data_IF_285416571577
#
_entry.id   IF_285416571577
#
_cell.length_a   1.000
_cell.length_b   1.000
_cell.length_c   1.000
_cell.angle_alpha   90.00
_cell.angle_beta   90.00
_cell.angle_gamma   90.00
#
_symmetry.space_group_name_H-M   'P 1'
#
loop_
_entity.id
_entity.type
_entity.pdbx_description
1 polymer ?
#
# COMPACT_ATOMS: atom_id res chain seq x y z
N UNK A 1 7.08 0.66 14.80
CA UNK A 1 8.17 1.11 13.79
C UNK A 1 7.55 0.86 13.13
N UNK A 2 7.45 2.38 11.88
CA UNK A 2 6.49 1.41 10.81
C UNK A 2 7.80 0.92 9.55
N UNK A 3 7.96 -0.20 8.70
CA UNK A 3 8.97 -0.89 7.71
C UNK A 3 7.99 -1.35 6.43
N UNK A 4 8.65 -0.81 5.57
CA UNK A 4 8.13 -1.56 4.22
C UNK A 4 9.41 -2.19 3.82
N UNK A 5 8.79 -3.76 3.19
CA UNK A 5 9.23 -4.43 2.06
C UNK A 5 8.24 -3.97 0.97
N UNK A 6 9.50 -3.71 -0.01
CA UNK A 6 8.79 -3.87 -1.85
C UNK A 6 9.57 -4.66 -3.02
N UNK A 7 8.59 -4.87 -3.75
CA UNK A 7 8.86 -5.22 -5.16
C UNK A 7 8.17 -4.64 -6.29
N UNK A 8 9.52 -4.03 -6.74
CA UNK A 8 8.30 -2.79 -7.86
C UNK A 8 9.29 -3.00 -9.47
N UNK A 9 8.76 -2.05 -10.25
CA UNK A 9 8.84 -2.58 -11.84
C UNK A 9 10.36 -1.87 -11.84
N UNK A 10 11.06 -0.84 -11.09
CA UNK A 10 12.07 -0.19 -10.50
C UNK A 10 13.28 -1.52 -9.97
N UNK A 11 13.03 -2.27 -9.63
CA UNK A 11 13.72 -3.50 -8.94
C UNK A 11 13.74 -4.87 -9.56
N UNK A 12 12.64 -5.26 -10.15
CA UNK A 12 12.15 -6.51 -10.59
C UNK A 12 11.41 -6.76 -11.96
N UNK A 13 11.82 -7.53 -12.79
CA UNK A 13 11.08 -7.94 -14.01
C UNK A 13 9.58 -8.29 -13.90
N UNK A 14 9.19 -8.26 -14.92
CA UNK A 14 7.81 -8.36 -14.53
C UNK A 14 7.48 -9.65 -14.30
N UNK A 15 8.42 -10.77 -15.12
CA UNK A 15 7.82 -12.44 -14.29
C UNK A 15 8.25 -12.98 -12.87
N UNK A 16 9.55 -11.58 -12.11
CA UNK A 16 9.64 -12.04 -11.00
C UNK A 16 8.89 -10.73 -9.83
N UNK A 17 8.06 -10.23 -10.26
CA UNK A 17 7.02 -9.54 -9.81
C UNK A 17 5.80 -10.89 -9.34
N UNK A 18 5.20 -11.03 -10.63
CA UNK A 18 4.41 -12.41 -10.97
C UNK A 18 4.70 -13.45 -9.90
N UNK A 19 5.69 -13.79 -9.78
CA UNK A 19 6.04 -15.07 -8.83
C UNK A 19 5.62 -14.17 -7.28
N UNK A 20 5.94 -13.08 -6.90
CA UNK A 20 5.48 -12.71 -5.33
C UNK A 20 4.47 -11.83 -5.50
N UNK A 21 3.13 -11.72 -6.65
CA UNK A 21 2.10 -11.49 -6.68
C UNK A 21 0.59 -12.06 -5.47
N UNK A 22 0.33 -11.30 -4.59
CA UNK A 22 -0.12 -11.55 -3.74
C UNK A 22 -1.85 -11.23 -3.84
N UNK A 23 -2.71 -12.72 -3.49
CA UNK A 23 -3.96 -12.28 -3.98
C UNK A 23 -4.62 -11.81 -2.68
N UNK A 24 -6.02 -11.36 -2.43
CA UNK A 24 -6.85 -11.06 -1.09
C UNK A 24 -6.59 -11.41 0.23
N UNK A 25 -6.80 -12.83 0.18
CA UNK A 25 -6.41 -14.22 1.14
C UNK A 25 -4.90 -14.21 1.79
N UNK A 26 -4.31 -14.06 0.38
CA UNK A 26 -2.81 -14.27 0.23
C UNK A 26 -2.39 -13.34 1.93
N UNK A 27 -2.59 -12.31 1.12
CA UNK A 27 -2.02 -10.57 1.92
C UNK A 27 -2.42 -10.90 3.26
N UNK A 28 -3.84 -11.46 3.65
CA UNK A 28 -4.16 -11.22 5.02
C UNK A 28 -3.55 -12.85 5.80
N UNK A 29 -3.32 -13.52 4.73
CA UNK A 29 -2.73 -14.63 6.14
C UNK A 29 -0.78 -14.10 6.00
N UNK A 30 -0.60 -13.68 5.43
CA UNK A 30 0.95 -13.71 5.32
C UNK A 30 1.33 -12.23 6.39
N UNK A 31 0.12 -11.52 6.63
CA UNK A 31 0.11 -11.09 8.07
C UNK A 31 -0.20 -11.25 8.97
N UNK A 32 -1.04 -12.00 9.46
CA UNK A 32 -1.24 -12.71 10.29
C UNK A 32 -0.13 -13.65 10.59
N UNK A 33 0.31 -14.66 10.14
CA UNK A 33 1.62 -15.59 10.09
C UNK A 33 2.48 -14.30 10.51
N UNK A 34 3.03 -13.12 10.21
CA UNK A 34 4.07 -12.94 10.29
C UNK A 34 3.93 -12.11 12.07
N UNK A 35 2.61 -11.41 12.18
CA UNK A 35 2.08 -10.86 13.86
C UNK A 35 2.37 -12.13 14.56
N UNK A 36 2.27 -13.37 14.51
CA UNK A 36 2.34 -14.75 15.37
C UNK A 36 3.86 -14.99 15.19
N UNK A 37 4.65 -15.33 14.51
CA UNK A 37 5.97 -16.34 14.32
C UNK A 37 7.16 -14.76 14.62
N UNK A 38 6.82 -13.36 14.26
CA UNK A 38 8.26 -12.26 14.16
C UNK A 38 7.14 -11.56 15.20
N UNK A 39 6.75 -11.49 15.65
CA UNK A 39 5.72 -10.74 17.21
C UNK A 39 5.41 -9.02 16.14
N UNK A 40 5.13 -8.88 15.17
CA UNK A 40 4.71 -7.79 14.50
C UNK A 40 2.98 -7.32 14.98
N UNK A 41 3.28 -5.99 15.20
CA UNK A 41 1.86 -5.34 15.81
C UNK A 41 1.03 -5.00 15.05
N UNK A 42 0.52 -4.62 13.52
CA UNK A 42 0.44 -5.12 12.44
C UNK A 42 0.68 -4.97 11.06
N UNK A 43 -0.22 -4.99 10.10
CA UNK A 43 0.44 -4.44 8.39
C UNK A 43 -0.50 -4.22 7.58
N UNK A 44 -0.53 -4.35 6.41
CA UNK A 44 -1.43 -4.41 5.40
C UNK A 44 -0.11 -4.34 4.17
N UNK A 45 -0.51 -4.93 2.90
CA UNK A 45 0.01 -5.54 1.56
C UNK A 45 -0.80 -4.80 0.29
N UNK A 46 -0.31 -4.19 -0.24
CA UNK A 46 -0.66 -3.39 -1.53
C UNK A 46 0.12 -4.31 -2.47
N UNK A 47 -0.87 -5.46 -3.06
CA UNK A 47 -0.64 -5.91 -4.75
C UNK A 47 -0.75 -5.27 -5.86
N UNK A 48 -0.33 -5.22 -6.74
CA UNK A 48 -0.79 -4.96 -8.04
C UNK A 48 0.26 -4.99 -9.17
N UNK A 49 -0.36 -4.70 -10.43
CA UNK A 49 0.08 -4.98 -11.91
C UNK A 49 2.03 -5.03 -11.34
N UNK A 50 2.15 -3.42 -10.86
CA UNK A 50 3.48 -2.71 -10.66
C UNK A 50 3.73 -2.73 -9.44
N UNK A 51 3.63 -3.36 -8.55
CA UNK A 51 4.43 -3.32 -7.15
C UNK A 51 3.70 -4.33 -6.29
N UNK A 52 4.64 -5.43 -5.75
CA UNK A 52 4.22 -5.58 -4.36
C UNK A 52 4.75 -4.66 -3.02
N UNK A 53 3.94 -4.40 -2.12
CA UNK A 53 4.43 -3.07 -1.27
C UNK A 53 3.70 -4.12 0.22
N UNK A 54 4.90 -4.09 1.52
CA UNK A 54 4.28 -4.88 2.45
C UNK A 54 4.67 -3.57 3.77
N UNK A 55 3.61 -3.01 4.02
CA UNK A 55 3.70 -2.07 5.03
C UNK A 55 3.64 -2.70 6.35
N UNK A 56 4.63 -2.58 7.64
CA UNK A 56 4.38 -3.67 8.65
C UNK A 56 4.67 -2.49 10.16
N UNK A 57 3.80 -2.95 10.80
CA UNK A 57 4.29 -1.85 12.42
C UNK A 57 5.03 -3.36 13.41
N UNK A 58 6.40 -3.20 13.41
CA UNK A 58 7.31 -3.85 14.72
C UNK A 58 7.57 -3.07 16.07
N UNK A 59 7.43 -3.94 16.48
CA UNK A 59 7.47 -3.57 18.31
C UNK A 59 8.54 -2.32 18.36
N UNK A 60 9.15 -3.00 18.21
CA UNK A 60 10.90 -2.09 18.19
C UNK A 60 11.44 -1.93 17.20
N UNK A 61 12.74 -1.50 16.83
CA UNK A 61 13.83 -1.01 15.51
C UNK A 61 13.43 -1.96 14.99
N UNK A 62 13.62 -1.50 13.41
CA UNK A 62 13.45 -2.71 12.28
C UNK A 62 15.01 -2.78 12.16
N UNK A 63 15.38 -4.19 12.29
CA UNK A 63 16.63 -4.61 11.80
C UNK A 63 16.75 -5.09 11.08
N UNK A 64 17.97 -5.19 10.18
CA UNK A 64 18.35 -5.75 9.26
C UNK A 64 18.33 -7.87 8.65
N UNK A 65 18.13 -7.70 10.41
CA UNK A 65 17.42 -9.39 10.31
C UNK A 65 16.36 -9.88 10.65
N UNK A 66 15.72 -8.73 11.25
CA UNK A 66 14.14 -8.58 11.02
C UNK A 66 13.57 -8.60 9.70
N UNK A 67 14.45 -7.91 8.49
CA UNK A 67 13.90 -7.83 7.04
C UNK A 67 14.06 -9.03 6.64
N UNK A 68 15.42 -9.27 6.46
CA UNK A 68 16.30 -10.70 6.07
C UNK A 68 15.35 -11.89 6.21
N UNK A 69 14.73 -11.77 7.70
CA UNK A 69 13.17 -12.73 8.35
C UNK A 69 12.43 -12.85 7.47
N UNK A 70 11.73 -11.64 7.03
CA UNK A 70 10.63 -11.36 6.76
C UNK A 70 10.62 -11.54 5.35
N UNK A 71 11.89 -11.49 4.55
CA UNK A 71 12.09 -11.78 3.58
C UNK A 71 11.94 -12.94 2.69
N UNK A 72 12.89 -14.35 3.53
CA UNK A 72 12.75 -15.62 3.61
C UNK A 72 11.46 -16.21 4.09
N UNK A 73 10.41 -15.55 5.13
CA UNK A 73 9.28 -16.11 4.98
C UNK A 73 8.51 -15.50 3.99
N UNK A 74 8.56 -14.37 3.02
CA UNK A 74 7.58 -14.44 1.87
C UNK A 74 8.00 -15.23 0.72
N UNK A 75 9.67 -16.01 0.54
CA UNK A 75 9.68 -16.68 -0.24
C UNK A 75 9.36 -18.15 0.24
N UNK A 76 8.81 -18.45 1.59
CA UNK A 76 8.58 -19.90 2.15
C UNK A 76 6.94 -19.44 1.98
N UNK A 77 5.98 -18.39 1.96
CA UNK A 77 4.86 -18.35 2.20
C UNK A 77 4.43 -18.77 0.68
N UNK A 78 5.49 -18.16 -0.57
CA UNK A 78 5.00 -18.54 -1.86
C UNK A 78 5.47 -19.57 -2.68
N UNK A 79 6.31 -20.60 -1.82
CA UNK A 79 6.66 -21.55 -2.50
C UNK A 79 7.86 -21.37 -3.77
N UNK A 80 8.71 -20.13 -3.57
CA UNK A 80 9.86 -20.10 -4.35
C UNK A 80 10.76 -20.63 -3.46
N UNK A 81 11.84 -21.24 -4.59
CA UNK A 81 13.26 -21.48 -4.09
C UNK A 81 14.24 -19.85 -3.84
N UNK A 82 14.82 -20.05 -2.31
CA UNK A 82 15.43 -19.04 -2.11
C UNK A 82 16.35 -19.16 -2.60
N UNK A 83 17.23 -18.11 -3.94
CA UNK A 83 17.92 -17.60 -4.93
C UNK A 83 19.11 -17.36 -3.85
N UNK A 84 18.96 -16.62 -2.78
CA UNK A 84 20.17 -15.99 -2.29
C UNK A 84 20.04 -14.12 -3.09
N UNK A 85 19.29 -14.01 -3.74
CA UNK A 85 18.89 -12.70 -4.41
C UNK A 85 18.01 -11.91 -3.73
N UNK A 86 18.67 -11.61 -2.83
CA UNK A 86 17.53 -10.76 -1.94
C UNK A 86 17.61 -8.68 -2.82
N UNK A 87 18.25 -8.83 -3.90
CA UNK A 87 18.46 -7.30 -4.55
C UNK A 87 17.30 -6.75 -5.54
N UNK A 88 16.39 -7.42 -5.50
CA UNK A 88 14.96 -7.45 -5.99
C UNK A 88 14.33 -6.97 -4.97
N UNK A 89 14.41 -6.69 -3.46
CA UNK A 89 13.39 -6.49 -2.86
C UNK A 89 14.09 -4.69 -2.39
N UNK A 90 13.54 -3.93 -1.79
CA UNK A 90 13.32 -2.52 -1.34
C UNK A 90 13.34 -2.73 -0.20
N UNK A 91 13.77 -2.61 1.20
CA UNK A 91 13.48 -2.57 2.24
C UNK A 91 13.67 -0.99 2.46
N UNK A 92 12.45 0.09 3.11
CA UNK A 92 12.54 1.24 3.87
C UNK A 92 11.96 1.21 5.15
N UNK A 93 12.57 1.63 6.40
CA UNK A 93 12.03 2.13 7.31
C UNK A 93 12.10 3.52 8.34
N UNK A 94 11.22 3.47 8.97
CA UNK A 94 10.60 3.98 9.61
C UNK A 94 10.07 5.87 8.71
N UNK A 95 11.12 6.56 8.53
CA UNK A 95 11.04 7.89 8.09
C UNK A 95 10.87 7.71 6.53
N UNK A 96 11.61 6.97 6.24
CA UNK A 96 11.97 6.53 4.63
C UNK A 96 10.69 5.77 3.95
N UNK A 97 10.04 4.60 4.92
CA UNK A 97 8.72 3.92 4.78
C UNK A 97 7.76 5.12 4.94
N UNK A 98 7.36 5.93 5.76
CA UNK A 98 6.43 6.90 5.75
C UNK A 98 6.49 8.04 4.15
N UNK A 99 7.05 8.30 4.53
CA UNK A 99 7.70 8.91 3.33
C UNK A 99 6.89 8.55 2.21
N UNK A 100 7.75 7.26 2.15
CA UNK A 100 7.35 6.26 0.47
C UNK A 100 5.54 6.14 0.24
N UNK A 101 5.19 5.90 1.77
CA UNK A 101 3.74 5.48 1.50
C UNK A 101 2.62 6.96 1.47
N UNK A 102 2.98 8.23 1.36
CA UNK A 102 2.49 9.57 1.06
C UNK A 102 2.78 9.64 -0.41
N UNK A 103 3.97 9.71 -0.89
CA UNK A 103 4.59 9.95 -2.11
C UNK A 103 4.18 8.80 -3.32
N UNK A 104 3.63 7.50 -2.67
CA UNK A 104 2.52 6.62 -3.40
C UNK A 104 1.70 6.79 -3.67
N UNK A 105 0.75 7.47 -1.99
CA UNK A 105 -0.81 8.07 -2.20
C UNK A 105 -0.90 9.16 -3.09
N UNK A 106 0.18 9.49 -2.95
CA UNK A 106 -0.27 10.90 -4.48
C UNK A 106 0.18 10.76 -5.50
N UNK A 107 0.62 9.42 -5.95
CA UNK A 107 1.07 9.02 -7.16
C UNK A 107 2.47 9.34 -7.88
N UNK A 108 2.73 9.65 -7.25
CA UNK A 108 4.71 10.08 -7.57
C UNK A 108 5.80 8.85 -7.24
N UNK A 109 4.84 7.97 -6.90
CA UNK A 109 5.50 6.46 -7.31
C UNK A 109 5.16 5.46 -8.05
N UNK A 110 4.17 5.96 -9.01
CA UNK A 110 3.17 5.18 -9.92
C UNK A 110 4.61 5.19 -11.18
N UNK A 111 3.78 4.57 -12.43
CA UNK A 111 4.80 3.89 -13.44
C UNK A 111 4.50 5.50 -14.51
N UNK A 112 3.01 6.04 -14.37
CA UNK A 112 2.40 6.98 -15.02
C UNK A 112 2.46 8.15 -13.60
N UNK A 113 2.70 8.88 -13.64
CA UNK A 113 2.62 9.84 -12.92
C UNK A 113 1.27 10.73 -13.07
N UNK A 114 0.90 10.98 -11.22
CA UNK A 114 -0.43 11.51 -11.10
C UNK A 114 -1.73 10.16 -11.13
N UNK A 115 -1.19 8.70 -11.49
CA UNK A 115 -2.04 7.84 -11.54
C UNK A 115 -2.95 7.53 -10.38
N UNK A 116 -4.33 7.55 -10.66
CA UNK A 116 -5.35 8.09 -9.80
C UNK A 116 -5.95 6.72 -8.98
N UNK A 117 -5.73 5.60 -9.57
CA UNK A 117 -5.77 4.53 -9.13
C UNK A 117 -5.20 3.73 -7.83
N UNK A 118 -3.78 4.29 -7.70
CA UNK A 118 -3.06 3.78 -6.71
C UNK A 118 -3.74 4.32 -5.50
N UNK A 119 -4.18 5.13 -5.39
CA UNK A 119 -4.99 5.42 -3.94
C UNK A 119 -6.01 4.91 -3.62
N UNK A 120 -6.73 4.58 -5.10
CA UNK A 120 -8.35 3.66 -5.03
C UNK A 120 -7.76 2.29 -3.95
N UNK A 121 -6.89 1.67 -4.76
CA UNK A 121 -6.13 0.47 -4.37
C UNK A 121 -5.25 0.30 -2.88
N UNK A 122 -4.62 1.94 -2.40
CA UNK A 122 -4.04 1.74 -1.10
C UNK A 122 -5.40 1.55 0.28
N UNK A 123 -6.53 2.31 -0.43
CA UNK A 123 -7.47 2.71 0.15
C UNK A 123 -8.22 1.18 0.67
N UNK A 124 -8.53 -0.08 -0.31
CA UNK A 124 -8.69 -0.66 -0.34
C UNK A 124 -8.34 -2.16 0.86
N UNK A 125 -6.68 -2.28 0.08
CA UNK A 125 -5.60 -2.39 1.16
C UNK A 125 -5.62 -2.50 2.49
N UNK A 126 -5.84 -0.80 2.90
CA UNK A 126 -5.78 -0.56 4.48
C UNK A 126 -7.38 -1.61 4.94
N UNK A 127 -8.36 -1.24 4.21
CA UNK A 127 -9.36 -1.25 4.56
C UNK A 127 -9.58 -3.28 4.77
N UNK A 128 -9.29 -3.81 4.03
CA UNK A 128 -8.93 -5.24 4.21
C UNK A 128 -8.25 -5.35 5.70
N UNK A 129 -7.22 -4.91 5.64
CA UNK A 129 -6.04 -4.77 7.21
C UNK A 129 -7.12 -4.34 8.06
N UNK A 130 -7.94 -4.07 8.13
CA UNK A 130 -8.56 -2.76 9.28
C UNK A 130 -10.21 -4.23 9.25
N UNK A 131 -10.25 -4.65 8.36
CA UNK A 131 -11.54 -5.57 8.98
C UNK A 131 -11.04 -6.72 9.62
N UNK A 132 -9.56 -7.32 9.40
CA UNK A 132 -8.82 -8.60 9.48
C UNK A 132 -8.04 -8.18 11.18
N UNK A 133 -8.30 -7.05 11.97
CA UNK A 133 -8.02 -6.49 13.10
C UNK A 133 -6.28 -6.60 12.91
N UNK A 134 -5.57 -6.22 11.53
CA UNK A 134 -4.40 -6.37 11.54
C UNK A 134 -3.89 -4.56 11.34
N UNK A 135 -4.84 -3.61 11.57
CA UNK A 135 -4.37 -1.99 11.35
C UNK A 135 -4.33 -1.79 12.58
N UNK A 136 -3.10 -1.80 13.00
CA UNK A 136 -3.00 -0.48 14.32
C UNK A 136 -3.43 0.53 14.77
N UNK A 137 -3.57 1.28 15.86
CA UNK A 137 -3.65 2.95 15.58
C UNK A 137 -2.51 3.91 14.95
N UNK A 138 -1.86 3.27 14.80
CA UNK A 138 -0.51 3.69 13.67
C UNK A 138 -0.64 3.87 12.40
N UNK A 139 -1.19 2.68 12.20
CA UNK A 139 -1.05 2.32 10.83
C UNK A 139 -2.39 3.23 10.20
N UNK A 140 -3.53 3.24 10.70
CA UNK A 140 -4.47 3.83 11.03
C UNK A 140 -4.43 5.33 10.88
N UNK A 141 -3.96 5.99 11.67
CA UNK A 141 -3.50 7.64 11.46
C UNK A 141 -2.12 7.46 10.28
N UNK A 142 -1.68 6.76 9.93
CA UNK A 142 -0.36 6.51 8.92
C UNK A 142 -1.33 6.93 7.24
N UNK A 143 -2.23 5.87 7.39
CA UNK A 143 -3.20 5.80 6.34
C UNK A 143 -3.95 6.91 5.78
N UNK A 144 -4.63 7.30 6.92
CA UNK A 144 -5.76 8.16 6.51
C UNK A 144 -4.78 9.51 6.24
N UNK A 145 -3.49 9.94 7.52
CA UNK A 145 -2.74 11.03 6.83
C UNK A 145 -1.96 11.32 5.53
N UNK A 146 -2.06 9.65 5.01
CA UNK A 146 -1.74 9.93 3.44
C UNK A 146 -2.84 10.17 2.55
N UNK A 147 -4.00 9.63 2.63
CA UNK A 147 -5.16 9.86 1.94
C UNK A 147 -5.81 11.16 2.11
N UNK A 148 -5.62 11.84 3.13
CA UNK A 148 -5.79 13.96 3.31
C UNK A 148 -4.69 13.95 2.52
N UNK A 149 -3.45 13.72 2.38
CA UNK A 149 -2.77 14.44 1.61
C UNK A 149 -2.74 14.12 0.16
N UNK A 150 -2.81 12.89 0.05
CA UNK A 150 -3.13 12.58 -1.71
C UNK A 150 -4.60 13.56 -2.23
N UNK A 151 -5.58 13.85 -1.24
CA UNK A 151 -6.72 14.26 -1.39
C UNK A 151 -6.35 16.07 -2.06
N UNK A 152 -5.50 16.37 -1.20
CA UNK A 152 -5.06 17.90 -0.98
C UNK A 152 -4.33 18.01 -2.41
N UNK A 153 -3.37 16.97 -2.61
CA UNK A 153 -2.14 17.31 -3.86
C UNK A 153 -3.44 17.11 -4.93
N UNK A 154 -4.27 16.56 -5.38
CA UNK A 154 -4.89 16.38 -5.99
C UNK A 154 -5.83 17.55 -6.32
N UNK A 155 -6.59 18.26 -5.79
CA UNK A 155 -7.47 19.10 -5.70
C UNK A 155 -6.43 20.70 -5.66
N UNK A 156 -5.19 20.38 -5.38
CA UNK A 156 -4.52 21.78 -5.11
C UNK A 156 -3.49 22.05 -6.30
N UNK A 157 -2.91 21.14 -6.85
CA UNK A 157 -1.62 20.89 -7.06
C UNK A 157 -1.51 19.91 -9.25
N UNK A 158 -2.69 19.28 -8.87
CA UNK A 158 -2.96 18.16 -9.95
C UNK A 158 -4.38 18.79 -10.92
N UNK A 159 -4.82 20.32 -10.35
CA UNK A 159 -5.78 20.86 -11.35
C UNK A 159 -5.55 20.52 -12.88
N UNK A 160 -4.44 21.48 -13.15
CA UNK A 160 -4.65 20.98 -15.06
C UNK A 160 -4.06 19.70 -15.68
N UNK A 161 -3.81 18.88 -14.84
CA UNK A 161 -3.20 17.54 -15.74
C UNK A 161 -4.27 16.84 -15.40
N UNK A 162 -4.70 16.26 -17.04
CA UNK A 162 -5.63 15.11 -17.28
C UNK A 162 -4.82 13.71 -16.39
N UNK A 163 -5.07 13.52 -15.37
CA UNK A 163 -4.49 11.97 -15.00
C UNK A 163 -4.11 11.17 -16.08
N UNK A 164 -2.99 11.16 -16.97
CA UNK A 164 -2.78 9.88 -17.65
C UNK A 164 -2.54 8.59 -16.94
N UNK A 165 -3.94 7.85 -16.85
CA UNK A 165 -3.66 6.45 -16.14
C UNK A 165 -2.65 5.59 -17.13
N UNK A 166 -2.00 4.30 -16.45
CA UNK A 166 -1.76 2.69 -17.59
C UNK A 166 -2.99 3.14 -18.63
N UNK A 167 -3.79 3.16 -18.07
CA UNK A 167 -5.19 1.88 -19.78
C UNK A 167 -5.06 3.34 -20.58
N UNK A 168 -4.95 4.78 -20.19
CA UNK A 168 -4.53 6.17 -21.04
C UNK A 168 -3.46 6.13 -22.40
N UNK A 169 -2.24 5.44 -21.26
CA UNK A 169 -1.23 5.86 -22.05
C UNK A 169 -0.97 4.18 -22.53
N UNK A 170 -1.15 3.34 -22.27
CA UNK A 170 -1.34 2.01 -23.32
C UNK A 170 -1.69 1.63 -24.93
N UNK A 171 -3.37 2.75 -24.53
CA UNK A 171 -4.02 3.33 -25.61
C UNK A 171 -3.44 4.23 -26.65
N UNK A 172 -2.53 5.15 -26.34
CA UNK A 172 -1.61 6.35 -26.69
C UNK A 172 -0.21 5.46 -27.27
N UNK A 173 0.22 4.85 -26.55
CA UNK A 173 1.27 3.99 -26.87
C UNK A 173 1.18 3.28 -28.28
N UNK A 174 -0.07 2.21 -27.91
CA UNK A 174 -0.77 1.86 -29.53
C UNK A 174 -0.49 2.72 -30.77
N UNK A 175 -1.58 3.75 -30.00
CA UNK A 175 -1.65 4.91 -31.65
C UNK A 175 -0.46 4.96 -31.82
N UNK A 176 0.44 5.46 -31.00
CA UNK A 176 1.73 5.87 -31.83
C UNK A 176 2.56 5.24 -32.83
N UNK A 177 2.45 3.85 -32.79
CA UNK A 177 3.20 2.56 -33.24
C UNK A 177 2.02 1.92 -34.44
N UNK A 178 1.28 2.11 -34.11
CA UNK A 178 0.39 1.41 -35.23
C UNK A 178 -0.06 2.66 -36.01
N UNK A 179 0.68 2.60 -37.14
CA UNK A 179 -0.29 4.04 -38.41
C UNK A 179 -1.06 3.59 -38.94
N UNK A 180 -2.20 2.74 -38.93
CA UNK A 180 -3.53 2.38 -39.62
C UNK A 180 -4.16 2.13 -38.03
N UNK A 181 -3.88 2.95 -36.41
CA UNK A 181 -4.68 2.12 -35.02
C UNK A 181 -6.40 3.13 -35.86
N UNK A 182 -6.75 3.85 -36.00
CA UNK A 182 -8.20 4.29 -35.82
C UNK A 182 -8.84 3.15 -37.26
N UNK A 183 -8.00 2.41 -37.40
CA UNK A 183 -8.74 1.77 -39.06
C UNK A 183 -8.89 -0.09 -38.53
N UNK A 184 -8.00 -0.26 -37.61
CA UNK A 184 -8.53 -1.13 -36.93
C UNK A 184 -9.30 -1.77 -35.61
N UNK A 185 -10.04 -2.83 -36.12
CA UNK A 185 -11.12 -3.28 -34.64
C UNK A 185 -10.06 -3.43 -33.70
N UNK A 186 -10.78 -2.92 -32.18
CA UNK A 186 -10.13 -3.15 -30.89
C UNK A 186 -10.95 -3.79 -30.24
N UNK A 187 -10.07 -5.03 -29.63
CA UNK A 187 -11.12 -5.72 -28.68
C UNK A 187 -10.54 -5.14 -27.09
N UNK A 188 -11.25 -4.92 -26.06
CA UNK A 188 -10.99 -4.79 -24.30
C UNK A 188 -11.54 -6.46 -23.83
N UNK A 189 -10.57 -6.97 -24.02
CA UNK A 189 -10.40 -8.01 -22.89
C UNK A 189 -10.67 -7.94 -21.09
N UNK A 190 -11.75 -8.31 -20.81
CA UNK A 190 -12.14 -7.86 -18.96
C UNK A 190 -12.90 -6.85 -19.09
N UNK A 191 -13.36 -6.10 -17.58
CA UNK A 191 -14.75 -5.21 -17.52
C UNK A 191 -14.46 -4.76 -16.23
N UNK A 192 -12.92 -4.85 -15.94
CA UNK A 192 -12.65 -4.57 -14.66
C UNK A 192 -12.18 -2.90 -14.59
N UNK A 193 -11.92 -2.37 -13.73
CA UNK A 193 -11.30 -0.71 -13.83
C UNK A 193 -10.24 -0.51 -15.08
N UNK A 194 -9.22 -1.18 -15.09
CA UNK A 194 -8.30 -0.66 -16.21
C UNK A 194 -9.33 -0.69 -17.69
N UNK A 195 -10.02 -1.59 -17.76
CA UNK A 195 -10.86 -2.21 -19.02
C UNK A 195 -11.85 -0.80 -19.43
N UNK A 196 -12.17 0.10 -18.29
CA UNK A 196 -12.94 1.40 -17.94
C UNK A 196 -12.35 2.77 -18.74
N UNK A 197 -10.89 2.44 -18.77
CA UNK A 197 -9.90 3.43 -18.90
C UNK A 197 -9.68 3.87 -19.83
N UNK A 198 -9.48 2.31 -20.21
CA UNK A 198 -9.22 2.20 -22.26
C UNK A 198 -10.43 2.70 -22.63
N UNK A 199 -11.93 1.89 -22.74
CA UNK A 199 -12.70 2.10 -23.11
C UNK A 199 -12.89 3.61 -23.15
N UNK A 200 -12.66 4.09 -22.00
CA UNK A 200 -13.01 6.10 -22.05
C UNK A 200 -12.13 6.78 -22.71
N UNK A 201 -10.81 6.21 -22.73
CA UNK A 201 -9.63 7.21 -23.94
C UNK A 201 -9.75 6.94 -25.19
N UNK A 202 -10.34 5.15 -25.70
CA UNK A 202 -11.26 5.08 -26.77
C UNK A 202 -12.40 6.18 -27.11
N UNK A 203 -13.43 6.41 -26.18
CA UNK A 203 -14.35 7.08 -26.56
C UNK A 203 -13.83 8.22 -27.04
N UNK A 204 -12.85 8.93 -25.97
CA UNK A 204 -12.39 10.48 -26.09
C UNK A 204 -11.71 10.35 -28.05
N UNK A 205 -10.85 9.44 -27.80
CA UNK A 205 -10.46 9.57 -29.38
C UNK A 205 -11.47 8.93 -30.20
N UNK A 206 -12.76 9.01 -30.32
CA UNK A 206 -13.65 8.77 -31.17
C UNK A 206 -13.40 7.44 -31.79
N UNK A 207 -13.03 6.06 -31.38
CA UNK A 207 -12.66 5.30 -32.15
C UNK A 207 -13.72 4.32 -32.49
N UNK A 208 -13.78 3.83 -34.27
CA UNK A 208 -15.27 3.98 -34.41
C UNK A 208 -15.34 2.28 -34.18
N UNK A 209 -14.42 1.26 -33.94
CA UNK A 209 -14.66 0.19 -34.08
C UNK A 209 -13.92 -0.85 -32.36
N UNK A 210 -14.86 -0.62 -31.26
CA UNK A 210 -14.53 -0.99 -29.93
C UNK A 210 -15.28 -2.02 -30.24
N UNK A 211 -15.00 -3.13 -29.58
CA UNK A 211 -15.70 -4.19 -28.52
C UNK A 211 -15.30 -4.82 -27.56
N UNK A 212 -15.93 -5.46 -26.69
CA UNK A 212 -15.60 -6.06 -25.27
C UNK A 212 -16.16 -7.25 -25.16
N UNK A 213 -14.93 -8.20 -24.48
CA UNK A 213 -14.94 -9.14 -24.04
C UNK A 213 -14.76 -9.76 -22.46
N UNK A 214 -15.80 -10.38 -21.84
CA UNK A 214 -15.60 -10.75 -20.81
C UNK A 214 -16.36 -12.16 -20.40
N UNK A 215 -15.40 -12.93 -19.69
CA UNK A 215 -16.17 -14.23 -18.74
C UNK A 215 -17.32 -14.20 -19.05
N UNK A 216 -17.95 -13.55 -18.17
CA UNK A 216 -19.40 -13.39 -17.09
C UNK A 216 -20.19 -12.56 -18.31
N UNK A 217 -21.14 -12.79 -19.32
CA UNK A 217 -22.08 -12.29 -20.38
C UNK A 217 -22.68 -10.92 -19.48
N UNK A 218 -23.23 -11.39 -18.04
CA UNK A 218 -23.86 -10.16 -17.87
C UNK A 218 -23.08 -8.65 -17.54
N UNK A 219 -21.29 -9.04 -17.03
CA UNK A 219 -20.66 -7.87 -16.68
C UNK A 219 -19.82 -7.63 -18.43
N UNK A 220 -20.43 -7.75 -19.33
CA UNK A 220 -19.64 -7.76 -20.94
C UNK A 220 -21.00 -6.82 -21.11
N UNK A 221 -22.24 -7.18 -21.27
CA UNK A 221 -23.42 -6.04 -21.32
C UNK A 221 -23.13 -4.94 -20.69
N UNK A 222 -23.45 -4.97 -19.20
CA UNK A 222 -23.35 -3.79 -18.57
C UNK A 222 -22.14 -2.76 -19.33
N UNK A 223 -21.34 -3.02 -19.30
CA UNK A 223 -19.99 -2.15 -19.42
C UNK A 223 -20.15 -1.88 -20.78
N UNK A 224 -20.44 -2.88 -22.05
CA UNK A 224 -21.00 -1.96 -23.56
C UNK A 224 -22.34 -1.40 -23.21
N UNK A 225 -23.22 -1.36 -22.70
CA UNK A 225 -24.30 0.06 -22.12
C UNK A 225 -23.64 1.11 -21.58
N UNK A 226 -22.62 0.47 -20.84
CA UNK A 226 -22.06 2.01 -19.85
C UNK A 226 -20.75 2.68 -21.19
N UNK A 227 -20.20 2.19 -21.83
CA UNK A 227 -19.60 2.58 -22.70
C UNK A 227 -20.10 2.67 -24.18
N UNK A 228 -21.10 2.54 -24.69
CA UNK A 228 -21.95 2.95 -26.05
C UNK A 228 -21.05 1.80 -26.63
N UNK A 229 -20.33 0.47 -26.27
CA UNK A 229 -19.86 0.03 -27.35
C UNK A 229 -20.95 -1.38 -28.24
N UNK A 230 -20.73 -1.37 -28.79
CA UNK A 230 -22.09 -2.09 -29.82
C UNK A 230 -21.63 -3.54 -29.92
N UNK A 231 -20.30 -3.90 -30.06
CA UNK A 231 -20.19 -5.27 -30.29
C UNK A 231 -19.50 -5.87 -29.10
N UNK A 232 -20.71 -7.09 -28.83
CA UNK A 232 -20.06 -7.60 -26.90
C UNK A 232 -19.84 -9.67 -26.83
N UNK A 233 -18.46 -9.72 -26.80
CA UNK A 233 -18.39 -11.77 -26.67
C UNK A 233 -18.51 -11.75 -25.10
N UNK A 234 -18.78 -13.23 -25.09
CA UNK A 234 -18.64 -13.92 -23.68
C UNK A 234 -18.59 -15.34 -23.95
N UNK A 235 -18.10 -15.93 -22.81
CA UNK A 235 -18.01 -17.48 -22.96
C UNK A 235 -17.09 -17.73 -23.91
N UNK A 236 -17.50 -18.67 -24.30
CA UNK A 236 -16.73 -19.83 -25.89
C UNK A 236 -16.42 -18.45 -27.11
N UNK A 237 -17.16 -17.27 -27.31
CA UNK A 237 -16.50 -16.30 -28.14
C UNK A 237 -15.48 -15.68 -28.21
N UNK A 238 -14.74 -16.07 -27.50
CA UNK A 238 -13.02 -15.71 -27.38
C UNK A 238 -12.28 -15.61 -29.01
N UNK A 239 -12.46 -17.04 -29.39
CA UNK A 239 -11.96 -16.88 -30.42
C UNK A 239 -12.43 -16.18 -31.70
N UNK A 240 -13.37 -15.68 -31.64
CA UNK A 240 -14.45 -15.09 -32.72
C UNK A 240 -13.89 -13.57 -32.39
N UNK A 241 -13.70 -13.22 -31.28
CA UNK A 241 -13.39 -11.75 -30.96
C UNK A 241 -12.06 -11.08 -31.51
N UNK A 242 -11.72 -12.24 -30.97
CA UNK A 242 -9.64 -12.24 -31.45
C UNK A 242 -9.59 -12.23 -32.64
N UNK A 243 -10.72 -13.28 -33.92
CA UNK A 243 -10.37 -13.08 -35.62
C UNK A 243 -10.83 -11.55 -35.35
N UNK A 244 -11.55 -10.96 -35.36
CA UNK A 244 -12.47 -9.67 -35.92
C UNK A 244 -11.26 -8.64 -35.14
N UNK A 245 -10.74 -8.43 -34.08
CA UNK A 245 -10.19 -7.61 -33.30
C UNK A 245 -8.64 -8.06 -33.60
N UNK A 246 -7.79 -7.35 -34.23
CA UNK A 246 -5.95 -7.42 -34.81
C UNK A 246 -5.48 -6.84 -32.95
N UNK A 247 -6.47 -5.76 -32.77
CA UNK A 247 -5.60 -4.78 -31.38
C UNK A 247 -6.62 -5.50 -30.27
N UNK A 248 -6.03 -5.84 -29.02
CA UNK A 248 -6.40 -6.42 -28.25
C UNK A 248 -5.80 -5.72 -26.89
N UNK A 249 -6.87 -5.26 -25.84
CA UNK A 249 -6.16 -4.58 -24.49
C UNK A 249 -6.11 -5.88 -23.49
N UNK A 250 -5.57 -6.31 -22.98
CA UNK A 250 -6.36 -7.22 -22.10
C UNK A 250 -5.87 -6.75 -20.43
N UNK A 251 -6.76 -6.71 -19.93
CA UNK A 251 -7.04 -6.16 -18.71
C UNK A 251 -7.97 -7.11 -17.80
N UNK A 252 -7.37 -8.63 -17.46
CA UNK A 252 -8.43 -9.25 -16.92
C UNK A 252 -7.96 -9.86 -15.56
N UNK A 253 -8.55 -9.96 -14.23
CA UNK A 253 -7.93 -10.89 -12.84
C UNK A 253 -7.64 -12.20 -13.02
N UNK A 254 -7.35 -12.68 -14.49
CA UNK A 254 -7.15 -14.31 -14.42
C UNK A 254 -5.92 -14.18 -14.07
N UNK A 255 -5.80 -15.65 -13.60
CA UNK A 255 -4.51 -15.95 -11.96
C UNK A 255 -3.22 -16.86 -13.41
N UNK A 256 -4.19 -17.01 -14.35
CA UNK A 256 -3.47 -17.42 -15.42
C UNK A 256 -3.46 -16.99 -17.06
N UNK A 257 -2.63 -17.43 -17.98
CA UNK A 257 -2.94 -16.66 -19.44
C UNK A 257 -4.16 -17.55 -19.78
N UNK A 258 -4.91 -16.42 -20.41
CA UNK A 258 -6.49 -16.93 -21.39
C UNK A 258 -5.59 -16.92 -22.75
N UNK A 259 -5.03 -15.73 -22.99
CA UNK A 259 -4.06 -15.97 -24.45
C UNK A 259 -3.35 -16.17 -24.55
N UNK A 260 -3.45 -17.80 -25.23
CA UNK A 260 -2.29 -19.35 -25.33
C UNK A 260 -2.09 -19.45 -26.73
N UNK A 261 -0.95 -20.34 -27.08
CA UNK A 261 -0.47 -20.57 -28.71
C UNK A 261 -1.68 -21.76 -28.92
N UNK A 262 -2.39 -22.45 -28.34
CA UNK A 262 -3.70 -23.20 -28.32
C UNK A 262 -4.87 -21.99 -28.92
N UNK A 263 -5.23 -21.68 -28.37
CA UNK A 263 -5.94 -20.47 -28.98
C UNK A 263 -6.14 -19.92 -30.06
N UNK A 264 -4.64 -19.17 -30.49
CA UNK A 264 -4.40 -18.18 -31.43
C UNK A 264 -3.90 -19.45 -32.85
N UNK A 265 -3.74 -20.64 -32.66
CA UNK A 265 -3.75 -21.43 -33.83
C UNK A 265 -5.54 -21.45 -34.14
N UNK A 266 -6.64 -21.51 -33.70
CA UNK A 266 -7.81 -21.65 -33.43
C UNK A 266 -8.24 -20.21 -34.57
N UNK A 267 -7.81 -19.14 -34.72
CA UNK A 267 -7.84 -17.85 -35.12
C UNK A 267 -6.88 -17.85 -36.48
N UNK A 268 -7.24 -17.34 -37.94
CA UNK A 268 -6.44 -16.24 -38.97
C UNK A 268 -5.17 -15.92 -38.20
N UNK A 269 -4.18 -16.32 -39.36
CA UNK A 269 -2.74 -15.88 -39.38
C UNK A 269 -3.14 -14.39 -39.76
N UNK A 270 -2.46 -13.18 -39.37
CA UNK A 270 -1.99 -11.89 -39.76
C UNK A 270 -1.67 -11.37 -38.50
N UNK A 271 -1.41 -9.73 -38.64
CA UNK A 271 -0.43 -8.82 -37.84
C UNK A 271 -1.15 -8.50 -36.45
N UNK A 272 -0.87 -9.01 -34.84
CA UNK A 272 -1.91 -8.43 -33.80
C UNK A 272 -1.06 -8.19 -33.04
N UNK A 273 -1.50 -7.27 -32.19
CA UNK A 273 -1.23 -6.55 -31.21
C UNK A 273 -1.83 -6.48 -29.73
N UNK A 274 -1.00 -7.18 -28.97
CA UNK A 274 -1.62 -7.66 -27.53
C UNK A 274 -1.00 -6.41 -26.64
N UNK A 275 -1.60 -6.13 -26.12
CA UNK A 275 -1.27 -4.74 -24.89
C UNK A 275 -1.55 -5.48 -23.19
N UNK A 276 -0.97 -6.76 -22.74
CA UNK A 276 -0.89 -6.84 -21.75
C UNK A 276 -1.10 -6.31 -20.51
N UNK A 277 -2.07 -5.49 -19.66
CA UNK A 277 -2.03 -4.90 -18.48
C UNK A 277 -2.31 -6.04 -17.22
N UNK A 278 -2.63 -7.38 -17.46
CA UNK A 278 -2.71 -7.98 -16.33
C UNK A 278 -0.85 -8.22 -15.62
N UNK A 279 -1.32 -8.72 -13.92
CA UNK A 279 -0.25 -9.58 -13.53
C UNK A 279 -1.49 -10.20 -12.50
N UNK A 280 -0.95 -11.80 -12.63
CA UNK A 280 -0.01 -12.29 -13.65
C UNK A 280 -0.67 -11.95 -14.80
N UNK A 281 -0.06 -12.16 -15.77
CA UNK A 281 0.05 -12.01 -16.94
C UNK A 281 -0.66 -13.22 -18.10
N UNK A 282 -1.70 -11.89 -18.53
CA UNK A 282 -2.81 -13.04 -19.12
C UNK A 282 -3.03 -13.31 -20.50
N UNK A 283 -1.60 -13.01 -21.53
CA UNK A 283 -1.07 -13.33 -22.61
C UNK A 283 0.42 -14.25 -21.89
N UNK A 284 0.35 -15.47 -22.80
CA UNK A 284 1.59 -16.38 -22.95
C UNK A 284 2.96 -15.68 -22.95
N UNK A 285 3.90 -15.55 -22.24
CA UNK A 285 5.12 -14.77 -23.03
C UNK A 285 6.08 -15.40 -23.87
N UNK A 286 5.37 -16.96 -24.60
CA UNK A 286 6.33 -17.49 -25.69
C UNK A 286 5.66 -16.97 -26.42
N UNK A 287 4.59 -16.10 -26.68
CA UNK A 287 3.72 -15.93 -27.76
C UNK A 287 4.23 -14.21 -28.74
N UNK A 288 5.40 -13.76 -27.88
CA UNK A 288 6.32 -12.66 -28.25
C UNK A 288 7.46 -13.43 -28.97
N UNK A 289 7.71 -14.59 -29.38
CA UNK A 289 8.46 -15.35 -30.05
C UNK A 289 8.08 -15.57 -31.69
N UNK A 290 6.21 -15.33 -31.34
CA UNK A 290 5.77 -15.73 -33.14
C UNK A 290 5.62 -14.84 -34.05
N UNK A 291 5.87 -14.97 -34.90
CA UNK A 291 6.02 -13.81 -36.09
C UNK A 291 4.60 -13.40 -36.31
N UNK A 292 4.64 -11.84 -36.59
CA UNK A 292 2.99 -11.01 -36.28
C UNK A 292 2.51 -11.03 -35.48
N UNK A 293 2.96 -11.07 -34.19
CA UNK A 293 2.45 -10.90 -33.10
C UNK A 293 3.40 -10.20 -32.09
N UNK A 294 2.88 -8.69 -31.79
CA UNK A 294 2.94 -7.89 -30.77
C UNK A 294 2.55 -8.00 -30.07
N UNK A 295 3.62 -8.42 -29.07
CA UNK A 295 2.89 -8.98 -27.25
C UNK A 295 3.70 -7.20 -26.81
N UNK A 296 3.19 -6.13 -26.40
CA UNK A 296 3.50 -5.16 -25.16
C UNK A 296 2.54 -5.59 -23.91
N UNK A 297 3.42 -5.25 -22.80
CA UNK A 297 3.65 -4.75 -21.46
C UNK A 297 3.23 -3.80 -21.18
N UNK A 298 2.86 -3.49 -19.65
CA UNK A 298 2.70 -2.05 -18.82
C UNK A 298 4.42 -1.67 -18.92
N UNK A 299 5.03 -2.61 -18.57
CA UNK A 299 6.43 -2.62 -18.25
C UNK A 299 7.19 -1.07 -19.92
N UNK A 300 6.62 -1.67 -20.96
CA UNK A 300 6.99 -1.18 -22.46
C UNK A 300 6.57 0.54 -22.62
N UNK A 301 5.68 1.32 -21.31
CA UNK A 301 5.36 2.00 -20.69
C UNK A 301 6.19 3.08 -20.30
N UNK A 302 7.38 2.63 -19.47
CA UNK A 302 8.08 3.82 -18.93
C UNK A 302 9.05 4.28 -20.24
N UNK A 303 9.19 4.29 -21.46
CA UNK A 303 9.74 4.62 -22.19
C UNK A 303 9.43 6.34 -22.75
N UNK A 304 8.01 6.80 -22.12
CA UNK A 304 7.43 7.80 -22.80
C UNK A 304 7.02 9.25 -21.05
N UNK A 305 8.24 8.92 -20.44
CA UNK A 305 7.94 10.25 -19.48
C UNK A 305 9.04 11.29 -19.58
N UNK A 306 8.37 12.30 -20.56
CA UNK A 306 9.05 13.64 -20.80
C UNK A 306 8.04 14.74 -19.90
N UNK A 307 8.69 14.98 -18.67
CA UNK A 307 7.98 16.41 -18.14
C UNK A 307 7.98 17.41 -18.30
N UNK A 308 7.43 18.82 -18.66
CA UNK A 308 7.76 19.72 -19.44
C UNK A 308 8.14 20.60 -17.68
N UNK A 309 8.87 21.55 -18.11
CA UNK A 309 9.51 22.99 -17.07
C UNK A 309 8.31 22.92 -16.17
N UNK A 310 7.14 23.40 -16.24
CA UNK A 310 6.28 23.13 -15.38
C UNK A 310 6.00 22.45 -14.45
N UNK A 311 5.58 21.12 -15.23
CA UNK A 311 5.42 19.56 -14.38
C UNK A 311 6.80 19.57 -13.25
N UNK A 312 7.51 19.99 -13.87
CA UNK A 312 9.33 20.07 -12.83
C UNK A 312 8.69 20.83 -11.10
N UNK A 313 8.15 22.05 -11.56
CA UNK A 313 8.53 23.14 -10.51
C UNK A 313 6.88 22.63 -9.37
N UNK A 314 5.76 21.58 -10.24
CA UNK A 314 4.45 21.50 -9.74
C UNK A 314 4.88 20.36 -8.42
N UNK A 315 5.97 19.48 -9.06
CA UNK A 315 6.68 18.35 -8.26
C UNK A 315 7.37 18.35 -7.06
N UNK A 316 8.33 20.06 -7.20
CA UNK A 316 8.87 20.36 -6.26
C UNK A 316 8.02 20.75 -5.07
N UNK A 317 7.08 21.51 -5.36
CA UNK A 317 6.12 22.02 -4.26
C UNK A 317 5.30 20.76 -3.67
N UNK A 318 4.74 20.03 -4.79
CA UNK A 318 4.21 19.02 -3.89
C UNK A 318 5.10 18.34 -2.63
N UNK A 319 6.37 17.90 -3.45
CA UNK A 319 7.18 17.08 -2.29
C UNK A 319 7.48 18.04 -1.08
N UNK A 320 7.67 19.27 -0.97
CA UNK A 320 7.75 19.89 -0.16
C UNK A 320 6.44 19.79 0.90
N UNK A 321 5.22 20.17 0.43
CA UNK A 321 3.99 19.66 0.80
C UNK A 321 3.99 18.06 1.65
N UNK A 322 4.60 17.27 0.92
CA UNK A 322 4.68 15.61 1.60
C UNK A 322 5.71 15.80 2.65
N UNK A 323 6.52 16.52 2.26
CA UNK A 323 7.57 16.42 3.32
C UNK A 323 6.81 17.23 4.55
N UNK A 324 6.41 18.13 4.57
CA UNK A 324 5.87 18.59 5.77
C UNK A 324 4.86 17.40 6.50
N UNK A 325 4.00 17.48 6.06
CA UNK A 325 3.36 16.06 6.22
C UNK A 325 3.76 15.04 6.69
N UNK A 326 5.10 14.45 6.04
CA UNK A 326 5.87 13.57 7.09
C UNK A 326 5.91 14.08 8.39
N UNK A 327 6.84 15.18 8.66
CA UNK A 327 7.15 15.87 8.97
C UNK A 327 6.24 15.82 11.00
N UNK A 328 4.75 16.65 10.66
CA UNK A 328 3.86 16.52 11.28
C UNK A 328 3.29 14.89 11.64
N UNK A 329 3.12 13.93 10.92
CA UNK A 329 3.11 12.48 11.14
C UNK A 329 3.95 12.16 12.22
N UNK A 330 5.11 12.06 12.11
CA UNK A 330 6.26 12.03 13.17
C UNK A 330 6.34 12.56 14.42
N UNK A 331 5.67 13.75 14.57
CA UNK A 331 5.70 14.61 15.74
C UNK A 331 4.52 14.09 15.98
N UNK A 332 3.84 13.59 15.66
CA UNK A 332 2.59 12.77 16.09
C UNK A 332 2.88 11.55 17.14
N UNK A 333 3.26 10.94 16.40
CA UNK A 333 4.12 9.50 17.14
C UNK A 333 5.28 9.77 17.87
N UNK A 334 5.94 10.79 18.12
CA UNK A 334 7.13 10.62 19.15
C UNK A 334 5.79 11.67 20.69
N UNK A 335 4.48 12.35 20.33
CA UNK A 335 3.42 13.02 20.90
C UNK A 335 3.06 11.77 21.37
N UNK A 336 2.38 10.50 20.50
CA UNK A 336 1.91 9.60 21.59
C UNK A 336 2.79 8.82 22.58
N UNK A 337 3.87 8.39 22.22
CA UNK A 337 5.49 7.69 22.37
C UNK A 337 5.15 8.29 23.94
N UNK A 338 5.41 9.42 24.34
CA UNK A 338 5.39 10.46 25.46
C UNK A 338 4.34 10.54 26.20
N UNK A 339 3.07 10.21 25.50
CA UNK A 339 1.64 10.17 26.30
C UNK A 339 1.24 8.52 26.86
N UNK A 340 1.89 7.58 26.04
CA UNK A 340 2.03 6.12 26.72
C UNK A 340 3.05 6.14 27.84
N UNK A 341 4.30 7.09 27.71
CA UNK A 341 4.86 7.05 28.94
C UNK A 341 4.57 7.70 30.41
N UNK A 342 3.73 8.68 30.26
CA UNK A 342 3.07 9.53 31.22
C UNK A 342 2.12 8.54 32.18
N UNK A 343 1.58 8.37 30.88
CA UNK A 343 0.75 6.76 30.90
C UNK A 343 0.76 5.88 32.02
N UNK A 344 1.85 5.35 31.90
CA UNK A 344 2.50 4.50 32.38
C UNK A 344 3.16 4.63 33.75
N UNK A 345 3.88 5.83 33.95
CA UNK A 345 4.26 6.60 35.08
C UNK A 345 3.33 6.91 35.96
N UNK A 346 2.44 7.88 35.29
CA UNK A 346 0.96 7.70 36.23
C UNK A 346 0.68 6.32 37.18
N UNK A 347 0.24 4.74 36.28
CA UNK A 347 -0.08 3.86 36.66
C UNK A 347 0.48 3.58 37.73
N UNK A 348 1.87 3.18 37.43
CA UNK A 348 2.84 2.83 38.21
C UNK A 348 3.26 3.11 39.30
N UNK A 349 3.23 4.73 39.33
CA UNK A 349 3.27 5.61 40.58
C UNK A 349 1.70 5.54 41.38
N UNK A 350 0.70 5.41 41.22
CA UNK A 350 -0.27 4.97 41.73
C UNK A 350 -0.28 3.32 42.50
N UNK A 351 0.21 2.39 41.90
CA UNK A 351 0.24 0.73 42.43
C UNK A 351 1.42 1.21 43.34
N UNK A 352 2.61 2.30 43.56
CA UNK A 352 3.61 2.28 44.88
C UNK A 352 2.66 2.65 45.53
N UNK A 353 2.00 3.37 45.53
CA UNK A 353 1.34 4.05 46.44
C UNK A 353 0.36 3.69 47.37
N UNK A 354 -1.14 2.70 46.10
CA UNK A 354 -1.53 2.07 46.83
C UNK A 354 -0.64 0.80 47.77
N UNK A 355 -0.09 0.11 47.53
CA UNK A 355 0.68 -0.41 47.90
C UNK A 355 1.03 0.05 49.43
N UNK A 356 1.83 0.94 49.25
CA UNK A 356 2.05 1.99 50.96
C UNK A 356 1.35 2.60 51.83
N UNK A 357 -0.37 2.57 50.87
CA UNK A 357 -1.22 2.68 51.63
C UNK A 357 -2.37 1.54 52.77
N UNK A 358 -1.68 -0.03 51.72
CA UNK A 358 -2.48 -1.29 52.53
C UNK A 358 -1.20 -1.63 53.35
N UNK A 359 -0.15 -1.14 53.43
CA UNK A 359 0.80 -1.56 54.42
C UNK A 359 0.59 -0.88 55.77
N UNK A 360 -0.30 0.28 55.65
CA UNK A 360 -0.48 1.01 56.91
C UNK A 360 -1.56 -0.03 58.09
N UNK A 361 -0.83 1.07 59.76
CA UNK A 361 -1.50 -0.22 61.02
C UNK A 361 -3.58 -0.13 60.28
N UNK A 362 -3.69 -1.09 60.80
CA UNK A 362 -5.23 -1.42 60.94
C UNK A 362 -5.65 -0.20 61.84
N UNK A 363 -5.27 0.24 62.93
CA UNK A 363 -5.41 0.45 64.64
C UNK A 363 -5.80 2.15 64.13
N UNK A 364 -5.28 3.14 63.05
CA UNK A 364 -5.76 4.31 62.49
C UNK A 364 -6.67 4.66 62.63
N UNK A 365 -7.17 5.50 63.46
CA UNK A 365 -8.43 6.55 63.18
C UNK A 365 -8.89 7.26 61.82
N UNK A 366 -10.38 7.47 61.56
CA UNK A 366 -11.05 7.51 60.72
C UNK A 366 -10.08 8.96 60.40
N UNK A 367 -9.66 10.23 61.85
CA UNK A 367 -9.02 11.36 60.87
C UNK A 367 -7.42 11.40 60.12
N UNK A 368 -6.93 10.14 61.20
CA UNK A 368 -5.66 10.10 60.57
C UNK A 368 -5.42 9.11 59.02
N UNK A 369 -6.54 8.42 58.94
CA UNK A 369 -6.65 7.90 57.47
C UNK A 369 -7.49 9.12 56.61
N UNK A 370 -8.07 9.66 56.43
CA UNK A 370 -8.51 11.02 55.71
C UNK A 370 -7.36 11.72 55.46
N UNK A 371 -6.32 11.95 56.74
CA UNK A 371 -4.99 13.32 56.42
C UNK A 371 -4.11 12.42 55.53
N UNK A 372 -4.24 10.46 56.01
CA UNK A 372 -3.31 10.24 54.83
C UNK A 372 -3.78 10.39 53.56
N UNK A 373 -4.74 10.02 53.15
CA UNK A 373 -5.68 9.98 51.82
C UNK A 373 -5.59 11.20 51.18
N UNK A 374 -5.31 12.26 52.01
CA UNK A 374 -5.42 13.81 51.40
C UNK A 374 -3.98 14.37 50.84
N UNK A 375 -3.32 13.84 52.13
CA UNK A 375 -1.23 13.54 51.74
C UNK A 375 -1.06 13.30 50.34
N UNK A 376 -1.70 11.48 50.10
CA UNK A 376 -1.34 10.67 48.52
C UNK A 376 -1.87 11.38 47.59
N UNK A 377 -2.96 11.43 47.68
CA UNK A 377 -3.73 12.34 46.45
C UNK A 377 -2.86 13.64 46.13
N UNK A 378 -2.78 14.32 46.36
CA UNK A 378 -1.61 15.47 46.62
C UNK A 378 -0.13 15.18 45.82
N UNK A 379 0.53 14.28 46.90
CA UNK A 379 1.70 14.00 46.42
C UNK A 379 1.29 13.13 44.75
N UNK A 380 0.50 12.18 44.71
CA UNK A 380 0.53 11.66 43.12
C UNK A 380 0.13 12.74 42.20
N UNK A 381 -0.30 13.84 42.30
CA UNK A 381 -0.60 14.95 41.53
C UNK A 381 0.81 15.86 41.47
N UNK A 382 1.15 16.06 42.37
CA UNK A 382 2.19 16.93 42.34
C UNK A 382 3.73 16.22 41.88
N UNK A 383 3.81 14.62 42.80
CA UNK A 383 5.21 13.77 41.56
C UNK A 383 4.92 14.06 39.81
N UNK A 384 3.50 13.41 39.66
CA UNK A 384 3.25 13.25 38.21
C UNK A 384 3.56 14.72 37.39
N UNK A 385 3.11 15.29 38.11
CA UNK A 385 2.86 17.07 37.39
C UNK A 385 4.26 17.41 37.02
N UNK A 386 5.25 16.88 38.02
CA UNK A 386 6.71 17.36 37.97
C UNK A 386 7.48 16.62 37.10
N UNK A 387 7.33 15.32 37.11
CA UNK A 387 7.50 14.73 35.95
C UNK A 387 7.18 14.69 34.62
N UNK A 388 5.98 14.95 34.28
CA UNK A 388 5.19 15.27 33.06
C UNK A 388 6.02 17.02 32.24
N UNK A 389 5.53 17.85 33.19
CA UNK A 389 6.24 19.15 33.13
C UNK A 389 7.96 19.23 32.75
N UNK A 390 8.64 18.29 33.85
CA UNK A 390 10.47 18.19 32.96
C UNK A 390 10.68 17.13 31.69
N UNK A 391 9.31 16.28 31.18
CA UNK A 391 9.41 15.61 30.12
C UNK A 391 9.48 16.45 29.15
N UNK A 392 8.47 17.68 29.22
CA UNK A 392 8.16 18.12 28.21
C UNK A 392 9.19 18.92 28.25
N UNK A 393 9.55 19.91 28.91
CA UNK A 393 10.49 20.58 28.93
C UNK A 393 12.28 20.01 28.27
N UNK A 394 12.25 18.90 28.41
CA UNK A 394 13.18 18.07 27.70
C UNK A 394 12.83 17.80 26.57
N UNK A 395 11.35 17.73 26.41
CA UNK A 395 11.20 17.29 24.79
C UNK A 395 11.50 18.72 23.70
N UNK A 396 11.66 19.69 24.52
CA UNK A 396 11.97 20.85 23.44
C UNK A 396 13.34 21.10 23.23
N UNK A 397 14.12 20.90 23.98
CA UNK A 397 15.39 20.92 23.95
C UNK A 397 16.72 19.95 23.23
N UNK A 398 16.43 18.75 23.76
CA UNK A 398 16.82 17.60 23.22
C UNK A 398 16.32 16.32 23.22
N UNK A 399 16.66 15.91 21.47
CA UNK A 399 15.79 14.72 21.30
C UNK A 399 15.05 13.59 22.12
N UNK A 400 13.73 13.95 22.14
CA UNK A 400 12.72 13.09 23.00
C UNK A 400 12.93 11.73 23.20
N UNK A 401 13.35 10.95 21.94
CA UNK A 401 12.75 9.13 21.62
C UNK A 401 13.80 8.95 22.90
N UNK A 402 15.22 9.80 23.14
CA UNK A 402 16.42 8.90 23.77
C UNK A 402 15.57 8.75 25.47
N UNK A 403 14.92 9.60 25.92
CA UNK A 403 14.65 9.91 27.36
C UNK A 403 13.32 9.45 27.59
N UNK A 404 12.57 9.57 26.40
CA UNK A 404 10.99 8.94 26.64
C UNK A 404 11.22 7.43 26.57
N UNK A 405 11.76 6.71 25.89
CA UNK A 405 12.15 5.13 25.43
C UNK A 405 12.95 4.70 26.84
N UNK A 406 13.98 5.59 27.40
CA UNK A 406 14.62 4.61 28.47
C UNK A 406 13.85 4.66 29.83
N UNK A 407 12.46 6.25 29.87
CA UNK A 407 11.93 6.08 30.99
C UNK A 407 11.33 4.88 30.82
N UNK A 408 10.20 4.76 29.72
CA UNK A 408 9.75 3.62 29.35
C UNK A 408 9.68 2.51 29.71
N UNK A 409 11.07 2.09 29.71
CA UNK A 409 11.80 0.22 30.43
C UNK A 409 12.29 0.49 31.20
N UNK A 410 12.20 1.60 32.08
CA UNK A 410 12.48 2.29 33.76
C UNK A 410 11.08 1.61 34.01
N UNK A 411 10.12 2.17 33.88
CA UNK A 411 8.58 2.02 34.58
C UNK A 411 8.01 0.94 33.96
N UNK A 412 8.73 0.15 32.98
CA UNK A 412 7.73 -1.52 32.45
C UNK A 412 9.02 -2.45 33.62
N UNK A 413 10.00 -1.87 33.87
CA UNK A 413 10.83 -3.04 34.65
C UNK A 413 10.24 -2.45 36.46
N UNK A 414 10.17 -1.34 36.51
CA UNK A 414 9.26 -1.50 38.26
C UNK A 414 7.88 -1.85 38.13
N UNK A 415 7.03 -1.97 36.88
CA UNK A 415 5.66 -2.37 37.10
C UNK A 415 6.01 -4.25 37.34
N UNK A 416 7.04 -4.52 36.54
CA UNK A 416 7.23 -5.90 36.93
C UNK A 416 7.85 -6.75 37.94
N UNK A 417 8.18 -5.52 38.70
CA UNK A 417 8.54 -5.67 39.95
C UNK A 417 7.71 -5.92 41.24
N UNK A 418 6.05 -5.31 40.54
CA UNK A 418 5.14 -4.89 41.70
C UNK A 418 4.06 -6.18 41.79
N UNK A 419 3.99 -6.54 42.82
CA UNK A 419 2.96 -7.85 42.91
C UNK A 419 1.54 -7.45 42.51
N UNK A 420 1.44 -8.55 41.49
CA UNK A 420 -0.19 -8.63 40.46
C UNK A 420 -0.84 -8.86 41.94
N UNK A 421 -2.35 -7.87 41.56
CA UNK A 421 -3.24 -7.67 42.72
C UNK A 421 -4.22 -8.79 42.34
N UNK A 422 -3.53 -10.21 41.69
CA UNK A 422 -4.18 -11.32 41.77
C UNK A 422 -3.58 -12.53 43.21
N UNK A 423 -4.00 -12.17 44.36
CA UNK A 423 -3.63 -13.03 45.45
C UNK A 423 -4.55 -12.73 46.87
#
# INVERSE_FOLDING_TARGET
MIGLISINHKTASLSRREQFALGEEEAVQLISQWQEEQGLLGGFVLSTCNRLEIYYEAPNQVTQELESTLIRSLYRFKRIRHSGDESIFTTLHHTEAIRHLFRLACGLESMVLGETQILGQLKEAYRRATTHEQSTAVISRLCHRAFETAKKVRSEYLLSATPISAGTAAVDYLRQRIANFAELPVLILGAGQMAEVIAHRLQELQHPMVSIYNRTRERAIAFAEKHQISSVYSEDHLPQALTTSPITFVATSSLTPIITEELLVQIPQGERYFFDMAVPRNVDPSLDEVPHLHLYTIDDLRSQQYLSGEEIHQHEEIRSYIQSMVQDFLQWCDAAEVRQTIGLIQQVSHQLLDKELSALPHDLSEEERKLISHWDEHLRTTYTTAIVSALRELSETTGLKTYSKTLLQLFTHIQGKLPSHDS
#
